data_IF_367734233778
#
_entry.id   IF_367734233778
#
_cell.length_a   1.000
_cell.length_b   1.000
_cell.length_c   1.000
_cell.angle_alpha   90.00
_cell.angle_beta   90.00
_cell.angle_gamma   90.00
#
_symmetry.space_group_name_H-M   'P 1'
#
loop_
_entity.id
_entity.type
_entity.pdbx_description
1 polymer ?
#
# COMPACT_ATOMS: atom_id res chain seq x y z
N UNK A 1 -1.64 -21.87 -2.79
CA UNK A 1 -0.53 -21.53 -1.14
C UNK A 1 -0.84 -19.60 -1.10
N UNK A 2 -1.97 -19.41 -0.39
CA UNK A 2 -1.69 -17.61 -0.18
C UNK A 2 -0.94 -17.84 1.33
N UNK A 3 0.33 -17.79 0.68
CA UNK A 3 1.43 -17.54 1.63
C UNK A 3 1.77 -16.00 1.31
N UNK A 4 1.33 -15.03 1.79
CA UNK A 4 1.86 -13.77 1.59
C UNK A 4 3.56 -13.47 2.18
N UNK A 5 4.38 -12.74 1.58
CA UNK A 5 5.40 -12.85 2.43
C UNK A 5 5.51 -11.15 2.22
N UNK A 6 4.71 -10.45 3.60
CA UNK A 6 5.51 -8.92 3.75
C UNK A 6 6.78 -9.20 4.04
N UNK A 7 7.23 -8.07 3.64
CA UNK A 7 8.41 -8.19 4.08
C UNK A 7 8.65 -6.75 5.41
N UNK A 8 9.50 -7.24 6.62
CA UNK A 8 9.54 -6.42 7.82
C UNK A 8 9.75 -5.38 7.54
N UNK A 9 9.23 -4.17 8.70
CA UNK A 9 10.21 -2.95 8.12
C UNK A 9 10.91 -2.74 9.33
N UNK A 10 12.27 -1.94 9.18
CA UNK A 10 12.97 -1.30 10.12
C UNK A 10 13.08 -0.24 10.36
N UNK A 11 12.54 0.40 11.25
CA UNK A 11 12.67 2.28 12.25
C UNK A 11 12.30 2.01 13.11
N UNK A 12 12.45 3.63 13.01
CA UNK A 12 12.04 4.04 14.84
C UNK A 12 12.46 2.97 15.98
N UNK A 13 13.29 2.06 16.36
CA UNK A 13 13.56 1.24 16.96
C UNK A 13 12.74 0.15 17.10
N UNK A 14 11.96 -0.02 16.17
CA UNK A 14 11.28 -1.24 15.53
C UNK A 14 11.94 -2.06 15.14
N UNK A 15 10.73 -3.38 15.08
CA UNK A 15 11.19 -4.30 13.61
C UNK A 15 9.13 -4.51 13.60
N UNK A 16 8.67 -4.41 12.13
CA UNK A 16 7.75 -4.19 12.29
C UNK A 16 7.34 -5.45 11.32
N UNK A 17 6.43 -6.52 11.43
CA UNK A 17 5.38 -7.13 10.27
C UNK A 17 3.96 -7.53 10.37
N UNK A 18 3.55 -7.54 9.19
CA UNK A 18 2.50 -7.95 9.10
C UNK A 18 2.14 -9.58 8.34
N UNK A 19 0.99 -10.20 9.02
CA UNK A 19 0.54 -12.16 9.38
C UNK A 19 -0.91 -11.78 8.49
N UNK A 20 -0.33 -12.95 7.86
CA UNK A 20 -1.53 -14.01 7.28
C UNK A 20 -3.05 -13.84 7.99
N UNK A 21 -2.96 -13.63 9.55
CA UNK A 21 -3.96 -13.79 10.07
C UNK A 21 -4.84 -12.12 10.03
N UNK A 22 -4.17 -11.05 9.48
CA UNK A 22 -4.47 -10.35 9.47
C UNK A 22 -4.15 -9.21 11.14
N UNK A 23 -2.56 -9.73 11.48
CA UNK A 23 -2.24 -9.24 12.55
C UNK A 23 -0.82 -8.33 12.36
N UNK A 24 -0.88 -7.54 12.62
CA UNK A 24 0.51 -6.40 12.84
C UNK A 24 1.04 -6.79 13.99
N UNK A 25 2.56 -6.95 14.08
CA UNK A 25 3.27 -7.08 15.33
C UNK A 25 4.61 -6.22 15.25
N UNK A 26 4.95 -5.68 16.41
CA UNK A 26 6.13 -4.84 16.49
C UNK A 26 6.77 -5.39 17.63
N UNK A 27 8.02 -5.44 17.23
CA UNK A 27 9.17 -5.74 18.42
C UNK A 27 10.62 -4.84 18.42
N UNK A 28 10.52 -4.57 19.59
CA UNK A 28 11.94 -3.50 19.54
C UNK A 28 13.25 -4.11 18.91
N UNK A 29 14.03 -3.63 18.05
CA UNK A 29 14.90 -3.64 17.52
C UNK A 29 16.65 -3.97 18.25
N UNK A 30 16.60 -4.17 19.47
CA UNK A 30 17.59 -3.97 20.63
C UNK A 30 17.71 -4.82 21.31
N UNK A 31 16.81 -5.98 21.68
CA UNK A 31 16.40 -7.02 22.13
C UNK A 31 15.63 -8.11 21.81
N UNK A 32 14.64 -7.16 20.68
CA UNK A 32 13.77 -8.75 20.37
C UNK A 32 12.19 -8.50 21.33
N UNK A 33 11.94 -7.80 22.19
CA UNK A 33 11.17 -8.27 22.88
C UNK A 33 9.87 -7.36 22.73
N UNK A 34 8.24 -8.14 22.58
CA UNK A 34 7.19 -7.65 21.65
C UNK A 34 6.75 -6.05 22.28
N UNK A 35 6.67 -5.15 21.68
CA UNK A 35 6.17 -3.86 21.91
C UNK A 35 4.74 -3.72 21.86
N UNK A 36 4.23 -3.88 20.85
CA UNK A 36 3.03 -4.18 20.52
C UNK A 36 2.11 -5.38 19.69
N UNK A 37 0.61 -5.52 19.61
CA UNK A 37 0.01 -6.28 18.33
C UNK A 37 -1.15 -5.18 18.08
N UNK A 38 -1.07 -5.28 16.77
CA UNK A 38 -2.60 -4.90 16.12
C UNK A 38 -3.05 -6.29 15.73
N UNK A 39 -4.87 -5.82 15.01
CA UNK A 39 -5.22 -6.39 14.44
C UNK A 39 -6.07 -5.26 13.27
N UNK A 40 -5.40 -5.41 12.04
CA UNK A 40 -5.53 -4.71 11.01
C UNK A 40 -6.88 -5.04 10.27
N UNK A 41 -7.56 -6.23 10.28
CA UNK A 41 -8.44 -7.03 9.92
C UNK A 41 -9.14 -7.93 10.88
N UNK A 42 -10.34 -7.75 11.51
CA UNK A 42 -11.11 -9.10 11.92
C UNK A 42 -11.82 -9.04 10.67
N UNK A 43 -11.58 -10.84 10.09
CA UNK A 43 -12.52 -11.04 8.94
C UNK A 43 -13.89 -11.21 9.83
N UNK A 44 -14.54 -10.62 9.19
CA UNK A 44 -16.29 -10.50 9.58
C UNK A 44 -16.59 -11.70 8.56
N UNK A 45 -16.75 -13.19 9.00
CA UNK A 45 -17.31 -13.72 7.81
C UNK A 45 -17.77 -15.05 8.58
N UNK A 46 -18.90 -15.90 8.10
CA UNK A 46 -19.06 -16.92 8.66
C UNK A 46 -18.78 -18.24 8.48
N UNK A 47 -17.14 -18.14 7.64
CA UNK A 47 -16.29 -19.46 7.23
C UNK A 47 -15.20 -18.87 7.43
N UNK A 48 -14.53 -20.18 7.34
CA UNK A 48 -12.86 -19.75 7.73
C UNK A 48 -12.45 -19.23 6.78
N UNK A 49 -12.62 -19.30 5.59
CA UNK A 49 -12.23 -18.61 4.01
C UNK A 49 -12.46 -17.69 4.03
N UNK A 50 -13.88 -16.66 4.60
CA UNK A 50 -13.92 -15.04 4.47
C UNK A 50 -13.18 -14.38 5.39
N UNK A 51 -12.90 -15.25 6.69
CA UNK A 51 -12.31 -14.89 7.90
C UNK A 51 -11.11 -14.26 7.64
N UNK A 52 -10.26 -15.19 6.26
CA UNK A 52 -9.24 -14.92 5.90
C UNK A 52 -8.67 -13.28 5.50
N UNK A 53 -8.38 -12.27 6.26
CA UNK A 53 -8.28 -10.97 6.14
C UNK A 53 -6.35 -11.28 5.85
N UNK A 54 -5.43 -11.02 5.27
CA UNK A 54 -4.14 -11.12 4.75
C UNK A 54 -3.88 -10.01 5.20
N UNK A 55 -3.13 -9.37 6.49
CA UNK A 55 -2.29 -7.74 6.67
C UNK A 55 -1.00 -8.12 5.59
N UNK A 56 -0.64 -9.00 4.51
CA UNK A 56 0.17 -8.79 3.61
C UNK A 56 0.41 -7.78 2.62
N UNK A 57 -0.33 -7.04 2.95
CA UNK A 57 -0.74 -5.70 2.07
C UNK A 57 1.28 -5.12 1.91
N UNK A 58 1.55 -4.18 1.48
CA UNK A 58 2.77 -2.93 1.45
C UNK A 58 2.50 -2.46 3.45
N UNK A 59 3.50 -2.75 4.36
CA UNK A 59 3.76 -2.19 5.45
C UNK A 59 4.25 -0.29 4.02
N UNK A 60 4.14 0.80 5.23
CA UNK A 60 4.92 1.71 4.95
C UNK A 60 5.21 2.55 5.99
N UNK A 61 5.93 3.14 6.79
CA UNK A 61 6.92 3.91 7.87
C UNK A 61 7.28 4.83 7.39
N UNK A 62 6.60 6.28 8.08
CA UNK A 62 7.14 7.42 7.68
C UNK A 62 6.48 8.53 8.91
N UNK A 63 7.77 9.11 9.38
CA UNK A 63 7.57 9.71 10.12
C UNK A 63 6.80 9.66 11.62
N UNK A 64 7.52 8.09 11.76
CA UNK A 64 6.72 7.56 13.08
C UNK A 64 5.25 7.49 13.09
N UNK A 65 4.81 7.18 11.99
CA UNK A 65 3.33 6.98 11.59
C UNK A 65 3.74 5.35 10.42
N UNK A 66 2.87 4.18 11.18
CA UNK A 66 2.86 2.92 9.94
C UNK A 66 1.60 3.39 9.03
N UNK A 67 1.27 3.25 7.92
CA UNK A 67 0.16 2.96 6.99
C UNK A 67 0.58 1.36 6.53
N UNK A 68 -0.62 0.80 6.67
CA UNK A 68 -0.80 -1.02 6.54
C UNK A 68 -2.32 -0.87 5.90
N UNK A 69 -2.17 -1.99 4.86
CA UNK A 69 -3.40 -2.36 4.31
C UNK A 69 -3.57 -3.69 3.94
N UNK A 70 -4.79 -4.63 4.15
CA UNK A 70 -4.97 -5.63 3.85
C UNK A 70 -6.03 -6.38 2.87
N UNK A 71 -5.64 -7.30 2.28
CA UNK A 71 -6.73 -7.95 1.25
C UNK A 71 -8.10 -8.27 2.05
N UNK A 72 -9.29 -7.98 1.51
CA UNK A 72 -10.47 -7.76 2.27
C UNK A 72 -10.65 -7.46 3.49
N UNK A 73 -9.87 -6.12 3.48
CA UNK A 73 -9.93 -5.36 5.18
C UNK A 73 -10.19 -4.35 5.11
N UNK A 74 -8.79 -3.84 5.39
CA UNK A 74 -8.59 -2.07 5.84
C UNK A 74 -7.81 -1.73 5.45
N UNK A 75 -7.59 0.05 5.13
CA UNK A 75 -6.55 0.63 4.69
C UNK A 75 -6.52 1.09 6.15
N UNK A 76 -5.12 1.48 7.33
CA UNK A 76 -5.35 1.92 8.33
C UNK A 76 -4.03 2.98 8.54
N UNK A 77 -4.17 3.78 9.40
CA UNK A 77 -2.84 4.65 9.98
C UNK A 77 -2.62 4.12 11.67
N UNK A 78 -1.25 3.63 11.73
CA UNK A 78 -0.89 3.90 13.36
C UNK A 78 -0.03 4.53 13.80
N UNK A 79 0.12 5.04 14.93
CA UNK A 79 1.27 5.61 15.67
C UNK A 79 2.64 4.16 15.94
N UNK A 80 3.53 3.93 15.08
CA UNK A 80 4.90 3.41 14.91
C UNK A 80 5.54 2.81 16.66
N UNK A 81 5.39 3.55 17.22
CA UNK A 81 5.59 3.69 18.73
C UNK A 81 5.15 2.50 19.83
N UNK A 82 3.77 2.80 19.82
CA UNK A 82 2.54 2.87 20.46
C UNK A 82 1.37 1.69 19.75
N UNK A 83 1.67 1.55 18.61
CA UNK A 83 0.78 0.52 18.04
C UNK A 83 -0.67 1.48 17.72
N UNK A 84 -0.71 2.68 18.75
CA UNK A 84 -1.98 3.40 18.38
C UNK A 84 -2.75 3.47 17.12
N UNK A 85 -3.93 3.28 16.59
CA UNK A 85 -5.03 3.39 15.50
C UNK A 85 -5.06 5.24 15.79
N UNK A 86 -4.45 5.25 14.53
CA UNK A 86 -4.75 6.69 14.32
C UNK A 86 -6.27 7.00 13.57
N UNK A 87 -6.20 6.15 12.57
CA UNK A 87 -7.35 6.32 11.86
C UNK A 87 -7.54 5.05 10.85
N UNK A 88 -8.45 4.39 10.60
CA UNK A 88 -8.69 2.57 9.21
C UNK A 88 -9.67 3.22 8.62
N UNK A 89 -10.16 2.46 7.33
CA UNK A 89 -10.54 2.63 6.49
C UNK A 89 -11.19 1.53 5.79
N UNK A 90 -12.51 0.70 6.08
CA UNK A 90 -12.74 -0.45 5.13
C UNK A 90 -12.95 -0.33 3.83
N UNK A 91 -11.22 -1.31 2.78
CA UNK A 91 -11.75 -1.14 1.96
C UNK A 91 -10.44 -2.60 1.31
N UNK A 92 -10.54 -3.08 0.16
CA UNK A 92 -9.60 -4.04 -0.20
C UNK A 92 -8.70 -3.42 -1.02
N UNK A 93 -7.39 -3.68 -0.52
CA UNK A 93 -6.36 -3.49 -1.36
C UNK A 93 -5.33 -4.59 -2.13
N UNK A 94 -5.54 -4.72 -2.95
CA UNK A 94 -4.56 -6.05 -4.02
C UNK A 94 -2.99 -5.65 -3.77
N UNK A 95 -2.54 -4.28 -4.19
CA UNK A 95 -1.44 -3.78 -4.61
C UNK A 95 -0.39 -3.17 -3.66
N UNK A 96 -0.95 -2.54 -2.65
CA UNK A 96 -0.17 -1.43 -1.75
C UNK A 96 -0.67 -0.22 -1.28
N UNK A 97 0.03 -0.10 -0.85
CA UNK A 97 -0.29 1.68 -0.77
C UNK A 97 1.48 2.48 -0.53
N UNK A 98 1.31 4.49 -0.84
CA UNK A 98 2.44 4.42 -1.09
C UNK A 98 1.84 6.12 0.04
N UNK A 99 3.28 6.86 0.32
CA UNK A 99 3.15 8.19 1.23
C UNK A 99 3.34 9.01 0.91
N UNK A 100 3.07 10.26 0.10
CA UNK A 100 3.78 10.98 0.13
C UNK A 100 2.92 12.47 0.49
N UNK A 101 3.71 13.83 1.47
CA UNK A 101 2.90 14.52 2.05
C UNK A 101 2.37 14.40 2.79
N UNK A 102 0.70 14.91 2.78
CA UNK A 102 -0.05 14.69 3.61
C UNK A 102 -0.83 13.76 3.16
N UNK A 103 -0.96 13.28 1.80
CA UNK A 103 -1.04 11.80 1.07
C UNK A 103 -1.19 11.14 1.48
N UNK A 104 -2.34 9.86 1.28
CA UNK A 104 -1.41 8.21 1.42
C UNK A 104 -2.48 7.38 0.20
N UNK A 105 -1.98 7.27 -0.27
CA UNK A 105 -2.25 6.57 -2.29
C UNK A 105 -2.54 5.34 -1.77
N UNK A 106 -3.69 4.62 -2.64
CA UNK A 106 -3.89 2.99 -2.30
C UNK A 106 -4.70 3.01 -3.49
N UNK A 107 -3.99 1.89 -4.36
CA UNK A 107 -4.57 0.86 -5.49
C UNK A 107 -5.31 -0.20 -4.97
N UNK A 108 -6.57 -0.54 -5.13
CA UNK A 108 -7.89 -0.93 -5.08
C UNK A 108 -7.98 -2.30 -5.50
N UNK A 109 -8.18 -3.32 -5.21
CA UNK A 109 -8.34 -4.68 -5.99
C UNK A 109 -9.35 -4.90 -7.36
N UNK A 110 -9.90 -3.79 -7.42
CA UNK A 110 -11.10 -2.90 -8.59
C UNK A 110 -10.51 -2.64 -9.59
N UNK A 111 -9.22 -1.49 -9.18
CA UNK A 111 -7.83 -1.59 -10.00
C UNK A 111 -8.21 0.38 -9.74
N UNK A 112 -9.27 0.85 -9.14
CA UNK A 112 -9.14 2.54 -8.41
C UNK A 112 -7.84 2.71 -7.59
N UNK A 113 -7.63 4.21 -7.89
CA UNK A 113 -7.02 4.35 -7.06
C UNK A 113 -7.57 5.36 -5.91
N UNK A 114 -7.39 5.19 -5.14
CA UNK A 114 -7.71 6.28 -4.04
C UNK A 114 -6.66 7.42 -3.12
N UNK A 115 -7.16 8.18 -2.60
CA UNK A 115 -5.94 9.58 -1.92
C UNK A 115 -7.06 9.20 -0.60
N UNK A 116 -6.24 9.23 0.44
CA UNK A 116 -6.55 9.81 1.67
C UNK A 116 -5.80 10.91 2.40
N UNK A 117 -6.19 11.83 3.24
CA UNK A 117 -5.53 12.44 4.15
C UNK A 117 -4.73 11.97 4.83
N UNK A 118 -3.61 12.25 4.76
CA UNK A 118 -2.55 11.53 5.98
C UNK A 118 -3.01 11.59 7.73
N UNK A 119 -3.40 12.70 7.99
CA UNK A 119 -3.83 12.04 9.39
C UNK A 119 -5.51 11.69 9.73
N UNK A 120 -6.42 12.08 8.60
CA UNK A 120 -7.88 11.82 9.13
C UNK A 120 -8.09 10.49 8.85
N UNK A 121 -7.43 10.24 7.56
CA UNK A 121 -7.93 9.16 6.61
C UNK A 121 -9.50 9.77 5.73
N UNK A 122 -9.47 10.91 5.86
CA UNK A 122 -10.73 11.53 5.06
C UNK A 122 -10.09 11.05 3.63
N UNK A 123 -11.27 10.79 2.75
CA UNK A 123 -11.23 10.33 0.84
C UNK A 123 -11.14 12.01 0.68
N UNK A 124 -9.78 12.12 -0.22
CA UNK A 124 -9.45 13.16 -0.96
C UNK A 124 -10.13 13.18 -2.37
N UNK A 125 -9.50 12.04 -3.21
CA UNK A 125 -10.24 11.63 -4.33
C UNK A 125 -10.03 10.25 -4.47
N UNK A 126 -10.71 9.62 -5.68
CA UNK A 126 -10.96 8.73 -6.20
C UNK A 126 -10.71 8.43 -7.59
N UNK A 127 -10.45 7.81 -8.56
CA UNK A 127 -9.89 7.86 -9.53
C UNK A 127 -10.49 6.54 -10.00
N UNK A 128 -11.46 5.73 -11.02
CA UNK A 128 -11.98 4.65 -11.53
C UNK A 128 -11.29 4.52 -12.70
N UNK A 129 -10.87 5.53 -13.93
CA UNK A 129 -10.70 5.38 -15.39
C UNK A 129 -9.16 4.21 -15.59
N UNK A 130 -9.01 3.37 -14.44
CA UNK A 130 -8.20 2.11 -14.80
C UNK A 130 -8.91 0.95 -14.03
N UNK A 131 -10.13 0.71 -13.93
CA UNK A 131 -10.65 0.06 -13.64
C UNK A 131 -10.46 -1.62 -14.46
N UNK A 132 -10.13 -2.58 -13.72
CA UNK A 132 -9.98 -4.19 -14.27
C UNK A 132 -8.30 -4.22 -15.08
N UNK A 133 -7.71 -2.97 -14.62
CA UNK A 133 -5.95 -2.58 -14.79
C UNK A 133 -5.19 -3.81 -14.70
N UNK A 134 -5.41 -4.54 -13.11
CA UNK A 134 -4.34 -4.97 -12.60
C UNK A 134 -3.64 -3.84 -11.74
N UNK A 135 -3.63 -2.95 -10.96
CA UNK A 135 -2.57 -1.92 -11.25
C UNK A 135 -1.61 -2.35 -9.79
N UNK A 136 -0.65 -2.20 -9.78
CA UNK A 136 1.00 -2.60 -9.16
C UNK A 136 0.61 -1.47 -7.87
N UNK A 137 1.08 -1.96 -6.62
CA UNK A 137 1.20 -0.64 -5.53
C UNK A 137 1.80 0.52 -6.15
N UNK A 138 1.51 1.89 -5.86
CA UNK A 138 1.17 3.16 -6.26
C UNK A 138 2.89 3.71 -5.68
N UNK A 139 3.55 4.40 -5.81
CA UNK A 139 4.73 5.17 -6.06
C UNK A 139 4.08 6.76 -5.81
N UNK A 140 4.69 7.83 -4.67
CA UNK A 140 4.62 9.28 -4.81
C UNK A 140 6.14 9.57 -5.01
N UNK A 141 5.90 10.57 -5.96
CA UNK A 141 6.97 11.68 -6.71
C UNK A 141 6.78 12.74 -6.80
N UNK A 142 7.69 14.11 -5.99
CA UNK A 142 6.86 15.24 -6.19
C UNK A 142 5.19 15.02 -6.14
N UNK A 143 4.41 15.91 -6.87
CA UNK A 143 3.24 16.28 -7.02
C UNK A 143 2.03 14.84 -7.65
N UNK A 144 2.53 13.90 -7.72
CA UNK A 144 2.42 12.57 -8.48
C UNK A 144 2.14 11.39 -7.79
N UNK A 145 0.87 10.52 -7.72
CA UNK A 145 1.13 9.15 -7.74
C UNK A 145 1.40 8.37 -9.05
N UNK A 146 1.79 7.16 -9.26
CA UNK A 146 2.45 6.98 -10.14
C UNK A 146 1.82 5.32 -9.69
N UNK A 147 1.39 4.66 -11.07
CA UNK A 147 1.05 3.05 -11.08
C UNK A 147 1.78 2.76 -11.83
N UNK A 148 1.98 1.01 -11.82
CA UNK A 148 1.74 0.22 -13.26
C UNK A 148 0.02 -0.38 -13.68
N UNK A 149 0.42 -1.03 -15.10
CA UNK A 149 -0.70 -1.87 -14.98
C UNK A 149 -0.33 -3.15 -15.66
N UNK A 150 -1.47 -4.23 -15.85
CA UNK A 150 -1.18 -5.70 -16.37
C UNK A 150 -0.77 -5.32 -18.04
N UNK A 151 -0.92 -4.20 -18.87
CA UNK A 151 -0.54 -4.10 -20.37
C UNK A 151 0.37 -3.29 -20.37
N UNK A 152 1.41 -3.04 -19.08
CA UNK A 152 2.54 -1.91 -19.28
C UNK A 152 2.45 -0.55 -19.61
N UNK A 153 1.88 -0.24 -19.44
CA UNK A 153 1.73 1.39 -18.80
C UNK A 153 1.74 1.92 -17.80
N UNK A 154 2.58 2.88 -17.74
CA UNK A 154 2.57 3.66 -16.34
C UNK A 154 1.88 4.75 -16.46
N UNK A 155 0.71 4.69 -15.40
CA UNK A 155 0.30 6.32 -15.37
C UNK A 155 0.40 7.04 -14.28
N UNK A 156 0.60 8.42 -14.49
CA UNK A 156 0.86 9.21 -13.44
C UNK A 156 -0.20 10.28 -13.29
N UNK A 157 -0.77 10.08 -11.72
CA UNK A 157 -2.23 10.84 -12.10
C UNK A 157 -1.60 11.64 -10.70
N UNK A 158 -2.25 12.98 -10.78
CA UNK A 158 -2.31 14.33 -10.15
C UNK A 158 -2.01 14.34 -8.70
N UNK A 159 -1.30 14.34 -7.40
CA UNK A 159 -1.87 13.66 -6.28
C UNK A 159 -3.17 14.87 -5.60
N UNK A 160 -3.31 16.37 -6.24
CA UNK A 160 -3.96 16.98 -5.73
C UNK A 160 -5.33 16.47 -5.91
N UNK A 161 -5.80 16.38 -7.15
CA UNK A 161 -7.20 16.00 -7.49
C UNK A 161 -7.45 14.54 -8.25
N UNK A 162 -6.18 13.30 -8.40
CA UNK A 162 -6.50 12.20 -8.87
C UNK A 162 -6.09 12.14 -10.85
N UNK A 163 -6.63 13.82 -11.00
CA UNK A 163 -6.58 13.59 -12.49
C UNK A 163 -5.67 13.06 -13.49
N UNK A 164 -5.71 12.61 -14.51
CA UNK A 164 -4.41 11.72 -15.23
C UNK A 164 -3.38 12.97 -15.67
N UNK A 165 -2.14 13.27 -15.48
CA UNK A 165 -1.52 13.80 -16.05
C UNK A 165 -0.15 13.15 -16.76
N UNK A 166 0.22 12.09 -16.90
CA UNK A 166 0.84 11.08 -18.11
C UNK A 166 0.22 9.75 -18.30
N UNK A 167 0.69 9.64 -19.10
CA UNK A 167 1.23 7.82 -19.48
C UNK A 167 1.93 7.69 -20.12
N UNK A 168 2.53 6.49 -20.19
CA UNK A 168 3.84 5.64 -20.55
C UNK A 168 3.60 4.28 -20.89
N UNK A 169 4.26 3.69 -21.79
CA UNK A 169 4.18 2.66 -22.21
C UNK A 169 5.69 2.08 -22.14
N UNK A 170 5.57 0.97 -21.25
CA UNK A 170 7.53 0.34 -21.11
C UNK A 170 7.72 -0.66 -21.70
N UNK A 171 6.53 -1.48 -21.89
CA UNK A 171 6.14 -2.71 -22.54
C UNK A 171 5.15 -3.50 -22.41
N UNK A 172 5.11 -4.22 -23.21
CA UNK A 172 3.97 -5.03 -23.75
C UNK A 172 3.28 -5.92 -22.54
N UNK A 173 4.25 -6.53 -21.11
CA UNK A 173 4.39 -6.90 -20.12
C UNK A 173 4.16 -6.33 -18.97
N UNK A 174 3.16 -7.09 -17.79
CA UNK A 174 2.45 -6.99 -16.78
C UNK A 174 3.68 -5.85 -16.24
N UNK A 175 3.25 -4.79 -15.12
CA UNK A 175 4.09 -4.04 -14.48
C UNK A 175 3.26 -4.52 -12.76
N UNK A 176 3.92 -5.09 -12.62
CA UNK A 176 3.63 -6.03 -10.96
C UNK A 176 4.09 -5.28 -10.04
N UNK A 177 5.71 -5.02 -9.96
CA UNK A 177 5.72 -4.20 -8.47
C UNK A 177 5.52 -3.17 -8.97
N UNK A 178 5.95 -2.27 -7.61
CA UNK A 178 5.77 -1.12 -7.24
C UNK A 178 6.69 0.11 -8.20
N UNK A 179 6.27 1.22 -8.85
CA UNK A 179 7.48 2.07 -9.21
C UNK A 179 8.83 2.10 -8.02
N UNK A 180 9.42 2.35 -8.35
CA UNK A 180 10.61 2.92 -7.20
C UNK A 180 11.33 4.18 -7.60
N UNK A 181 10.58 4.88 -6.43
CA UNK A 181 11.51 6.36 -6.48
C UNK A 181 13.17 6.74 -5.89
N UNK A 182 13.37 7.44 -6.83
CA UNK A 182 15.14 7.68 -6.38
C UNK A 182 15.23 9.55 -6.55
N UNK A 183 15.10 10.48 -5.59
CA UNK A 183 14.90 11.73 -5.90
C UNK A 183 13.45 11.77 -7.08
N UNK A 184 14.17 12.88 -8.14
CA UNK A 184 13.35 12.98 -8.88
C UNK A 184 12.95 11.46 -10.34
N UNK A 185 13.33 10.57 -9.90
CA UNK A 185 13.75 9.79 -11.19
C UNK A 185 12.41 8.68 -10.47
N UNK A 186 11.65 7.81 -11.10
CA UNK A 186 10.87 6.50 -11.16
C UNK A 186 10.97 5.76 -11.92
N UNK A 187 11.50 4.61 -11.50
CA UNK A 187 12.04 3.36 -11.98
C UNK A 187 11.14 2.54 -12.08
N UNK A 188 10.35 1.68 -13.07
CA UNK A 188 9.88 0.78 -13.53
C UNK A 188 10.51 -0.35 -14.18
N UNK A 189 9.67 -1.45 -13.71
CA UNK A 189 10.27 -2.53 -14.44
C UNK A 189 8.69 -3.63 -14.70
N UNK A 190 9.25 -3.76 -15.88
CA UNK A 190 7.58 -4.94 -16.05
C UNK A 190 8.36 -6.52 -15.98
N UNK A 191 7.29 -7.40 -16.15
CA UNK A 191 7.32 -9.16 -16.22
C UNK A 191 8.38 -9.90 -17.20
N UNK A 192 8.10 -8.86 -18.27
CA UNK A 192 9.47 -9.28 -19.04
C UNK A 192 10.50 -8.54 -18.87
N UNK A 193 11.58 -8.54 -17.70
CA UNK A 193 12.56 -7.62 -17.51
C UNK A 193 13.58 -6.78 -18.01
N UNK A 194 12.35 -5.74 -18.81
CA UNK A 194 12.50 -4.01 -19.36
C UNK A 194 12.65 -3.40 -17.52
N UNK A 195 13.25 -2.95 -17.75
CA UNK A 195 13.59 -1.59 -17.26
C UNK A 195 13.29 0.08 -17.57
N UNK A 196 13.03 0.97 -17.29
CA UNK A 196 12.27 2.35 -17.81
C UNK A 196 12.39 3.02 -16.66
#
# INVERSE_FOLDING_TARGET
>A
SLRGNSSPLIGNGFVIDGFDTGRLVAVRDADGAPAWVQILAAGEGRTEVERLADADGQLVLDNGELFASSYNGQVAAFHAESGRSLWTRDMSSFAGLAVGGSTVVVSDAEGNVWAFDRQSGANLWKQDGLLHRWLSAPAVVGNFAVVGDLEGYVHWLNLADGSFAARQRVGKNAIESAPVVSGDVVFVENAGGNLA
#
